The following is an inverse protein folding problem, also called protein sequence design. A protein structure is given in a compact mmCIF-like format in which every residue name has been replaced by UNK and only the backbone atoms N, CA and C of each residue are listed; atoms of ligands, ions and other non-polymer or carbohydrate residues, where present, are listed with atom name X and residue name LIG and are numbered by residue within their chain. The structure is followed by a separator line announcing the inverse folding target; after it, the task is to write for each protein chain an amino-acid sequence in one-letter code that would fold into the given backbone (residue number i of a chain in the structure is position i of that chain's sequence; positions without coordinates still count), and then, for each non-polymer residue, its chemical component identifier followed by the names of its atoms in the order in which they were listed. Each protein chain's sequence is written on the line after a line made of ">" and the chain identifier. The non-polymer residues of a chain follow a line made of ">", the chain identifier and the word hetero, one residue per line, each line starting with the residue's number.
data_IF_000583163438
#
_entry.id   IF_000583163438
#
_cell.length_a   1.000
_cell.length_b   1.000
_cell.length_c   1.000
_cell.angle_alpha   90.00
_cell.angle_beta   90.00
_cell.angle_gamma   90.00
#
_symmetry.space_group_name_H-M   'P 1'
#
loop_
_entity.id
_entity.type
_entity.pdbx_description
1 polymer ?
#
# COMPACT_ATOMS: atom_id res chain seq x y z
N UNK A 1 11.74 15.72 16.43
CA UNK A 1 12.12 15.95 14.79
C UNK A 1 12.64 14.37 14.54
N UNK A 2 11.39 13.61 13.74
CA UNK A 2 11.60 12.26 13.21
C UNK A 2 11.38 12.03 12.30
N UNK A 3 11.83 13.13 11.32
CA UNK A 3 11.47 13.66 10.02
C UNK A 3 12.67 12.57 9.23
N UNK A 4 12.80 11.94 8.24
CA UNK A 4 13.56 11.04 7.45
C UNK A 4 14.03 11.68 6.49
N UNK A 5 15.00 11.99 5.77
CA UNK A 5 15.72 11.89 4.47
C UNK A 5 15.94 10.88 3.54
N UNK A 6 15.40 10.51 2.80
CA UNK A 6 15.85 9.45 1.75
C UNK A 6 15.94 9.54 0.33
N UNK A 7 16.68 9.12 0.03
CA UNK A 7 17.09 9.31 -2.13
C UNK A 7 16.11 8.91 -2.67
N UNK A 8 15.72 7.74 -2.08
CA UNK A 8 14.51 6.69 -3.04
C UNK A 8 13.37 7.14 -2.64
N UNK A 9 12.31 6.58 -3.25
CA UNK A 9 11.19 6.25 -2.81
C UNK A 9 10.69 4.88 -2.73
N UNK A 10 11.29 4.05 -2.77
CA UNK A 10 11.55 2.16 -2.24
C UNK A 10 11.93 2.73 -1.08
N UNK A 11 13.40 3.36 -0.35
CA UNK A 11 13.47 3.61 1.12
C UNK A 11 12.25 3.95 2.10
N UNK A 12 11.44 5.04 0.98
CA UNK A 12 10.29 5.38 2.08
C UNK A 12 9.51 4.58 2.39
N UNK A 13 9.33 3.38 1.55
CA UNK A 13 8.10 3.17 1.19
C UNK A 13 8.28 1.76 1.83
N UNK A 14 9.59 1.50 2.40
CA UNK A 14 10.18 -0.22 3.65
C UNK A 14 9.01 -0.12 4.43
N UNK A 15 8.06 -1.25 4.36
CA UNK A 15 7.15 -1.86 5.51
C UNK A 15 6.07 -1.59 5.03
N UNK A 16 5.98 -0.36 4.33
CA UNK A 16 4.17 -0.32 4.07
C UNK A 16 3.67 -1.32 3.45
N UNK A 17 2.74 -1.52 3.60
CA UNK A 17 1.68 -2.64 2.97
C UNK A 17 0.52 -2.27 2.68
N UNK A 18 0.48 -0.61 3.25
CA UNK A 18 -0.89 0.10 2.02
C UNK A 18 -0.58 1.23 1.54
N UNK A 19 -0.47 1.75 0.31
CA UNK A 19 -0.51 2.95 -0.10
C UNK A 19 -1.23 3.66 -0.80
N UNK A 20 -1.34 5.35 -0.25
CA UNK A 20 -2.13 5.95 -0.69
C UNK A 20 -1.72 7.08 -1.45
N UNK A 21 -1.96 7.51 -2.70
CA UNK A 21 -1.21 8.52 -3.18
C UNK A 21 -2.17 9.55 -2.90
N UNK A 22 -2.10 10.84 -2.98
CA UNK A 22 -2.87 12.09 -2.72
C UNK A 22 -2.83 12.31 -4.92
N UNK A 23 -3.76 12.50 -5.02
CA UNK A 23 -4.02 12.88 -6.92
C UNK A 23 -5.22 13.39 -6.94
N UNK A 24 -5.71 14.72 -7.81
CA UNK A 24 -6.69 15.30 -7.98
C UNK A 24 -7.36 15.13 -9.40
N UNK A 25 -7.14 14.16 -9.78
CA UNK A 25 -7.61 13.68 -11.20
C UNK A 25 -7.05 12.03 -10.99
N UNK A 26 -8.33 11.20 -11.41
CA UNK A 26 -7.89 9.87 -12.05
C UNK A 26 -6.83 9.76 -13.15
N UNK A 27 -6.41 8.87 -12.69
CA UNK A 27 -4.93 8.44 -14.32
C UNK A 27 -5.64 7.01 -14.48
N UNK A 28 -5.19 7.21 -15.89
CA UNK A 28 -5.75 5.77 -16.82
C UNK A 28 -4.73 4.97 -16.22
N UNK A 29 -5.32 3.65 -16.24
CA UNK A 29 -4.44 2.49 -15.25
C UNK A 29 -4.12 2.97 -14.25
N UNK A 30 -4.68 3.93 -13.23
CA UNK A 30 -3.91 4.08 -12.07
C UNK A 30 -4.75 3.37 -10.98
N UNK A 31 -4.83 3.27 -10.00
CA UNK A 31 -5.73 2.93 -9.01
C UNK A 31 -6.94 3.23 -8.80
N UNK A 32 -8.04 2.67 -8.04
CA UNK A 32 -9.34 3.05 -7.87
C UNK A 32 -9.01 4.94 -7.40
N UNK A 33 -9.94 5.53 -7.55
CA UNK A 33 -9.98 6.84 -6.93
C UNK A 33 -11.15 7.30 -6.48
N UNK A 34 -10.66 7.27 -4.68
CA UNK A 34 -11.75 7.38 -3.70
C UNK A 34 -11.50 8.70 -2.78
N UNK A 35 -12.52 9.45 -2.84
CA UNK A 35 -12.47 10.25 -0.97
C UNK A 35 -11.87 9.72 0.49
N UNK A 36 -11.08 10.68 0.52
CA UNK A 36 -10.39 10.21 1.59
C UNK A 36 -11.27 8.91 3.11
N UNK A 37 -12.45 10.15 3.35
CA UNK A 37 -13.25 8.79 4.28
C UNK A 37 -13.89 7.91 3.91
N UNK A 38 -14.71 7.91 2.19
CA UNK A 38 -15.09 6.79 2.09
C UNK A 38 -14.12 5.44 1.71
N UNK A 39 -13.01 5.87 2.04
CA UNK A 39 -11.93 5.21 1.61
C UNK A 39 -10.98 4.36 2.87
N UNK A 40 -11.06 5.78 3.58
CA UNK A 40 -10.90 4.92 5.12
C UNK A 40 -12.08 3.42 5.67
N UNK A 41 -13.19 3.93 5.86
CA UNK A 41 -14.24 3.55 5.94
C UNK A 41 -14.59 1.97 5.20
N UNK A 42 -14.24 2.05 4.30
CA UNK A 42 -14.24 0.66 3.41
C UNK A 42 -12.99 0.17 4.11
N UNK A 43 -11.58 0.49 4.18
CA UNK A 43 -10.52 -0.33 4.71
C UNK A 43 -10.73 -0.71 5.98
N UNK A 44 -11.44 0.07 6.95
CA UNK A 44 -11.53 -0.30 8.63
C UNK A 44 -12.67 -1.18 8.67
N UNK A 45 -13.67 -1.30 7.87
CA UNK A 45 -14.71 -2.23 7.73
C UNK A 45 -14.58 -3.76 7.21
N UNK A 46 -13.57 -4.20 6.87
CA UNK A 46 -12.57 -5.21 6.82
C UNK A 46 -12.45 -5.89 8.18
N UNK A 47 -12.93 -6.91 9.13
CA UNK A 47 -12.52 -7.48 10.06
C UNK A 47 -11.04 -7.61 9.89
N UNK A 48 -10.25 -8.05 9.02
CA UNK A 48 -8.79 -7.98 9.26
C UNK A 48 -7.85 -6.64 9.74
N UNK A 49 -8.04 -6.05 8.42
CA UNK A 49 -7.90 -4.50 8.84
C UNK A 49 -8.06 -3.89 10.17
N UNK A 50 -9.21 -4.13 10.94
CA UNK A 50 -9.72 -3.55 12.21
C UNK A 50 -8.74 -3.93 13.32
N UNK A 51 -8.53 -5.82 13.22
CA UNK A 51 -7.63 -6.44 14.07
C UNK A 51 -5.77 -5.66 14.12
N UNK A 52 -5.41 -5.16 13.09
CA UNK A 52 -3.86 -4.92 12.54
C UNK A 52 -3.81 -3.75 13.15
N UNK A 53 -5.01 -2.62 12.83
CA UNK A 53 -5.00 -0.75 13.04
C UNK A 53 -4.90 -1.00 14.71
N UNK A 54 -5.99 -1.47 15.52
CA UNK A 54 -6.22 -1.45 16.77
C UNK A 54 -4.41 -2.23 17.50
N UNK A 55 -4.04 -3.18 17.35
CA UNK A 55 -2.60 -3.26 17.82
C UNK A 55 -1.70 -2.43 17.23
N UNK A 56 -1.85 -1.41 16.02
CA UNK A 56 -0.85 -0.17 16.10
C UNK A 56 -1.69 1.54 17.09
N UNK A 57 -2.43 1.10 17.10
CA UNK A 57 -2.75 2.03 18.43
C UNK A 57 -2.70 1.55 19.75
N UNK A 58 -2.37 0.20 19.81
CA UNK A 58 -2.06 -0.18 21.31
C UNK A 58 -0.70 0.00 20.86
N UNK A 59 0.03 -0.16 20.41
CA UNK A 59 1.62 -0.59 20.08
C UNK A 59 2.66 1.47 19.75
N UNK A 60 1.03 2.16 19.50
CA UNK A 60 1.75 3.89 19.44
C UNK A 60 1.69 4.47 20.86
N UNK A 61 0.80 3.86 21.85
CA UNK A 61 0.18 4.04 23.48
C UNK A 61 1.46 3.57 23.96
N UNK A 62 2.33 2.53 23.75
CA UNK A 62 3.68 1.82 24.40
C UNK A 62 4.80 1.76 23.70
N UNK A 63 5.33 2.82 24.09
CA UNK A 63 6.61 3.13 23.68
C UNK A 63 7.70 1.97 23.62
N UNK A 64 8.30 1.69 22.41
CA UNK A 64 9.33 0.90 22.04
C UNK A 64 8.90 -0.84 22.23
N UNK A 65 8.02 -1.23 21.57
CA UNK A 65 7.92 -2.38 21.27
C UNK A 65 7.99 -3.12 19.63
N UNK A 66 9.40 -3.33 19.78
CA UNK A 66 9.94 -4.08 18.64
C UNK A 66 8.68 -5.00 17.48
N UNK A 67 8.44 -3.83 16.45
CA UNK A 67 7.00 -4.65 15.99
C UNK A 67 7.57 -5.91 14.92
N UNK A 68 7.36 -6.93 15.54
CA UNK A 68 7.71 -8.59 15.11
C UNK A 68 6.51 -8.55 14.97
N UNK A 69 6.06 -9.17 13.87
CA UNK A 69 4.77 -9.30 13.10
C UNK A 69 4.13 -8.25 11.85
N UNK A 70 3.66 -9.04 11.34
CA UNK A 70 3.18 -8.16 10.14
C UNK A 70 2.46 -7.41 10.08
N UNK A 71 2.69 -6.04 10.22
CA UNK A 71 2.22 -4.91 10.98
C UNK A 71 2.06 -4.60 9.19
N UNK A 72 0.44 -3.96 9.82
CA UNK A 72 -0.32 -3.08 8.86
C UNK A 72 0.70 -1.68 8.74
N UNK A 73 1.38 -1.50 7.77
CA UNK A 73 2.41 0.06 7.03
C UNK A 73 0.99 0.63 6.14
N UNK A 74 0.99 1.76 6.80
CA UNK A 74 -0.48 2.88 6.18
C UNK A 74 1.29 3.52 5.78
N UNK A 75 0.80 3.97 4.49
CA UNK A 75 1.77 4.92 3.68
C UNK A 75 0.81 6.01 2.70
N UNK A 76 1.07 7.60 3.03
CA UNK A 76 0.13 8.47 2.25
C UNK A 76 1.39 9.43 1.81
N UNK A 77 1.33 9.03 0.28
CA UNK A 77 2.18 9.83 -0.61
C UNK A 77 1.96 11.27 -1.47
N UNK A 78 2.80 12.29 -0.98
CA UNK A 78 2.14 13.40 -1.46
C UNK A 78 3.33 13.83 -2.80
N UNK A 79 2.99 14.30 -3.68
CA UNK A 79 3.69 14.71 -4.52
C UNK A 79 4.02 16.39 -4.06
N UNK A 80 5.36 16.96 -4.93
CA UNK A 80 5.87 18.14 -4.72
C UNK A 80 4.49 19.24 -5.33
N UNK A 81 4.57 20.37 -4.86
CA UNK A 81 3.74 21.40 -4.99
C UNK A 81 3.57 21.63 -6.48
N UNK A 82 4.68 21.97 -6.85
CA UNK A 82 4.82 22.20 -8.31
C UNK A 82 4.46 21.29 -9.21
N UNK A 83 4.63 19.88 -9.16
CA UNK A 83 4.21 18.78 -10.45
C UNK A 83 3.51 17.93 -9.83
N UNK A 84 3.39 17.97 -8.27
CA UNK A 84 2.70 16.58 -8.09
C UNK A 84 3.12 15.57 -8.08
N UNK A 85 3.17 14.17 -7.86
CA UNK A 85 3.33 12.93 -8.50
C UNK A 85 3.17 12.57 -9.48
N UNK A 86 3.93 12.13 -9.64
CA UNK A 86 4.24 11.34 -11.06
C UNK A 86 3.06 9.95 -11.23
N UNK A 87 3.19 9.57 -12.50
CA UNK A 87 2.22 8.00 -12.88
C UNK A 87 2.51 6.92 -12.44
N UNK A 88 4.30 6.69 -12.53
CA UNK A 88 4.78 5.50 -11.91
C UNK A 88 4.61 5.83 -10.34
N UNK A 89 4.77 6.78 -9.54
CA UNK A 89 4.30 6.74 -8.08
C UNK A 89 2.98 6.58 -7.97
N UNK A 90 2.17 7.13 -8.63
CA UNK A 90 0.91 7.06 -8.37
C UNK A 90 -0.05 5.31 -8.44
N UNK A 91 1.02 4.88 -9.81
CA UNK A 91 0.86 3.26 -9.80
C UNK A 91 1.34 2.31 -9.02
N UNK A 92 2.08 3.07 -8.42
CA UNK A 92 3.03 1.58 -6.60
C UNK A 92 1.63 1.59 -5.98
N UNK A 93 0.28 2.42 -5.79
CA UNK A 93 -0.13 2.45 -5.04
C UNK A 93 -1.58 1.84 -5.15
N UNK A 94 -2.20 1.83 -3.89
CA UNK A 94 -3.19 0.59 -3.62
C UNK A 94 -4.46 1.42 -3.92
N UNK A 95 -4.60 2.99 -3.81
CA UNK A 95 -5.51 3.82 -3.96
C UNK A 95 -5.37 5.00 -4.11
N UNK A 96 -6.13 6.31 -4.89
CA UNK A 96 -5.59 7.47 -5.14
C UNK A 96 -6.89 8.27 -4.60
N UNK A 97 -6.19 9.15 -3.27
CA UNK A 97 -7.36 9.92 -2.60
C UNK A 97 -7.47 11.39 -3.17
N UNK A 98 -8.75 11.27 -3.80
CA UNK A 98 -9.23 12.79 -4.41
C UNK A 98 -10.16 13.42 -3.34
N UNK A 99 -9.90 14.63 -2.73
CA UNK A 99 -10.28 14.73 -1.63
C UNK A 99 -11.26 16.52 -2.35
N UNK A 100 -12.65 15.83 -2.15
CA UNK A 100 -13.45 16.68 -2.60
C UNK A 100 -13.59 18.32 -2.59
N UNK A 101 -13.00 18.91 -3.40
CA UNK A 101 -13.08 20.48 -3.69
C UNK A 101 -14.16 21.19 -5.01
N UNK A 102 -13.42 22.62 -4.30
CA UNK A 102 -14.56 22.90 -5.73
C UNK A 102 -14.27 22.72 -7.44
N UNK A 103 -15.32 22.35 -8.08
CA UNK A 103 -15.23 21.89 -9.40
C UNK A 103 -14.86 22.79 -10.45
N UNK A 104 -14.43 24.08 -9.94
CA UNK A 104 -13.70 25.23 -10.31
C UNK A 104 -12.44 25.57 -10.51
N UNK A 105 -11.71 25.13 -9.19
CA UNK A 105 -10.55 25.48 -8.50
C UNK A 105 -10.38 24.21 -7.47
N UNK A 106 -9.66 22.80 -7.94
CA UNK A 106 -9.30 21.85 -6.97
C UNK A 106 -8.62 21.84 -6.44
N UNK A 107 -7.62 22.35 -7.03
CA UNK A 107 -6.11 22.63 -6.57
C UNK A 107 -5.97 23.26 -4.71
N UNK A 108 -5.37 22.44 -3.97
CA UNK A 108 -5.09 22.40 -2.71
C UNK A 108 -3.47 22.89 -2.39
N UNK A 109 -3.23 23.71 -1.42
CA UNK A 109 -1.86 23.87 -1.19
C UNK A 109 -1.28 22.21 -0.58
N UNK A 110 -0.11 21.92 -0.59
CA UNK A 110 -0.05 20.82 -0.39
C UNK A 110 -0.24 20.33 1.72
N UNK A 111 0.34 21.56 2.70
CA UNK A 111 -0.07 21.29 3.68
C UNK A 111 -1.37 21.66 4.22
N UNK A 112 -2.43 22.48 3.61
CA UNK A 112 -4.02 21.90 3.37
C UNK A 112 -4.39 20.52 3.12
N UNK A 113 -3.85 19.78 1.90
CA UNK A 113 -3.98 18.34 1.77
C UNK A 113 -3.56 17.39 2.72
N UNK A 114 -2.38 17.56 3.40
CA UNK A 114 -1.84 16.75 4.44
C UNK A 114 -3.04 16.69 5.41
N UNK A 115 -3.16 18.03 5.79
CA UNK A 115 -4.24 18.35 7.23
C UNK A 115 -5.28 17.67 7.03
N UNK A 116 -6.03 17.63 5.97
CA UNK A 116 -7.30 17.56 5.60
C UNK A 116 -7.03 15.85 6.01
N UNK A 117 -6.06 14.86 5.02
CA UNK A 117 -5.93 13.83 5.04
C UNK A 117 -5.76 12.82 6.52
N UNK A 118 -4.80 13.49 7.32
CA UNK A 118 -4.30 13.18 8.51
C UNK A 118 -5.52 13.42 9.49
N UNK A 119 -6.91 14.73 9.23
CA UNK A 119 -7.62 14.40 10.11
C UNK A 119 -8.54 13.70 9.69
N UNK A 120 -8.80 13.35 8.63
CA UNK A 120 -9.90 12.25 7.94
C UNK A 120 -9.45 10.56 8.28
N UNK A 121 -8.24 10.29 8.05
CA UNK A 121 -7.32 9.44 8.69
C UNK A 121 -7.84 9.28 10.32
N UNK A 122 -7.30 10.16 11.04
CA UNK A 122 -7.48 10.20 12.71
C UNK A 122 -9.21 9.70 12.78
N UNK A 123 -10.14 10.42 12.41
CA UNK A 123 -11.23 10.63 12.60
C UNK A 123 -11.64 9.53 12.33
N UNK A 124 -11.41 8.54 11.45
CA UNK A 124 -11.78 7.22 10.88
C UNK A 124 -11.26 6.28 11.96
N UNK A 125 -9.93 6.46 12.59
CA UNK A 125 -9.37 5.75 13.62
C UNK A 125 -10.26 5.77 15.42
N UNK A 126 -11.47 6.59 14.96
CA UNK A 126 -11.44 6.90 16.57
C UNK A 126 -11.05 8.35 17.41
N UNK A 127 -10.52 8.51 16.84
CA UNK A 127 -9.41 9.35 17.43
C UNK A 127 -9.85 10.58 18.10
N UNK A 128 -11.03 11.21 18.12
CA UNK A 128 -11.76 11.81 18.57
C UNK A 128 -13.04 11.77 19.28
N UNK A 129 -13.17 10.52 19.15
CA UNK A 129 -14.20 9.46 20.30
C UNK A 129 -13.44 9.92 22.16
N UNK A 130 -13.80 10.99 22.99
CA UNK A 130 -13.83 10.43 24.17
C UNK A 130 -13.15 9.04 24.65
N UNK A 131 -12.12 8.77 24.98
CA UNK A 131 -11.83 7.77 25.47
C UNK A 131 -13.17 6.98 26.81
N UNK A 132 -13.96 6.17 26.51
CA UNK A 132 -14.72 5.76 27.18
C UNK A 132 -13.65 4.55 27.90
N UNK A 133 -13.25 4.92 29.23
CA UNK A 133 -12.31 4.40 29.82
C UNK A 133 -12.92 2.74 30.19
N UNK A 134 -12.39 2.19 29.33
CA UNK A 134 -12.79 0.55 29.09
C UNK A 134 -12.12 -0.17 30.52
N UNK A 135 -13.02 -0.52 31.20
CA UNK A 135 -12.40 -1.61 32.41
C UNK A 135 -11.36 -2.64 32.00
N UNK A 136 -10.90 -3.09 32.38
CA UNK A 136 -9.85 -4.18 32.15
C UNK A 136 -10.83 -4.94 32.20
N UNK A 137 -10.80 -5.51 31.00
CA UNK A 137 -11.21 -6.69 30.69
C UNK A 137 -10.55 -8.03 31.01
N UNK A 138 -10.66 -8.82 31.44
CA UNK A 138 -9.64 -9.75 31.97
C UNK A 138 -9.26 -10.74 30.80
N UNK A 139 -8.00 -11.26 30.69
CA UNK A 139 -7.49 -11.56 29.61
C UNK A 139 -7.83 -12.48 29.41
N UNK A 140 -8.35 -13.45 28.90
CA UNK A 140 -8.63 -14.74 28.19
C UNK A 140 -7.58 -15.01 27.69
N UNK A 141 -6.81 -16.09 27.68
CA UNK A 141 -5.69 -16.87 27.46
C UNK A 141 -5.74 -17.69 26.27
N UNK A 142 -5.29 -17.10 24.86
CA UNK A 142 -5.91 -18.14 24.02
C UNK A 142 -4.93 -18.95 24.02
N UNK A 143 -5.25 -20.30 23.91
CA UNK A 143 -5.00 -21.42 23.40
C UNK A 143 -3.74 -21.32 22.32
N UNK A 144 -2.73 -21.65 22.36
CA UNK A 144 -1.36 -22.29 21.57
C UNK A 144 -2.14 -22.87 20.54
N UNK A 145 -2.51 -22.43 19.20
CA UNK A 145 -2.70 -22.91 18.11
C UNK A 145 -1.65 -22.13 17.28
N UNK A 146 -0.50 -22.66 16.42
CA UNK A 146 0.31 -22.16 15.47
C UNK A 146 -0.53 -21.51 14.17
N UNK A 147 -0.84 -20.24 14.75
CA UNK A 147 -1.19 -19.02 13.28
C UNK A 147 -0.16 -18.63 12.76
N UNK A 148 0.21 -19.59 11.10
CA UNK A 148 0.49 -18.06 10.31
C UNK A 148 0.18 -16.88 10.54
N UNK A 149 0.85 -15.88 10.51
CA UNK A 149 0.98 -14.86 10.28
C UNK A 149 0.81 -14.10 9.15
N UNK A 150 -0.61 -14.23 8.82
CA UNK A 150 -1.55 -14.04 7.06
C UNK A 150 -1.17 -12.35 7.51
N UNK A 151 -0.47 -11.75 6.88
CA UNK A 151 0.24 -9.76 6.81
C UNK A 151 0.01 -10.29 5.32
N UNK A 152 -0.08 -8.67 4.65
CA UNK A 152 0.09 -8.33 3.45
C UNK A 152 1.13 -8.27 3.05
N UNK A 153 1.65 -8.44 2.14
CA UNK A 153 2.78 -8.31 1.33
C UNK A 153 3.42 -6.60 1.50
N UNK A 154 4.26 -6.07 1.66
CA UNK A 154 4.74 -4.90 1.57
C UNK A 154 5.34 -4.42 0.04
N UNK A 155 5.17 -3.12 0.08
CA UNK A 155 5.50 -2.58 -0.96
C UNK A 155 6.92 -2.75 -2.04
N UNK A 156 7.70 -2.82 -1.41
CA UNK A 156 9.02 -3.52 -1.48
C UNK A 156 9.09 -4.98 -2.02
N UNK A 157 8.23 -5.95 -1.47
CA UNK A 157 7.70 -7.35 -2.02
C UNK A 157 7.37 -7.11 -3.10
N UNK A 158 6.26 -6.59 -3.45
CA UNK A 158 5.63 -6.59 -4.60
C UNK A 158 5.99 -5.67 -5.80
N UNK A 159 6.91 -4.54 -5.51
CA UNK A 159 7.99 -4.08 -6.35
C UNK A 159 9.20 -5.09 -6.95
N UNK A 160 9.19 -6.07 -6.23
CA UNK A 160 10.15 -7.06 -6.78
C UNK A 160 10.28 -8.04 -7.74
N UNK A 161 8.75 -8.45 -6.70
CA UNK A 161 7.46 -9.59 -8.06
C UNK A 161 7.82 -8.84 -9.18
N UNK A 162 7.60 -7.38 -9.06
CA UNK A 162 6.96 -7.18 -10.80
C UNK A 162 8.03 -6.57 -11.62
N UNK A 163 8.95 -6.20 -10.92
CA UNK A 163 10.60 -6.43 -11.48
C UNK A 163 10.70 -7.96 -12.23
N UNK A 164 10.27 -8.95 -11.41
CA UNK A 164 10.98 -10.27 -11.86
C UNK A 164 10.03 -10.80 -13.09
N UNK A 165 8.80 -10.25 -13.16
CA UNK A 165 7.74 -10.87 -14.06
C UNK A 165 8.01 -9.94 -15.27
N UNK A 166 8.24 -8.59 -15.29
CA UNK A 166 8.63 -7.91 -16.08
C UNK A 166 9.98 -8.50 -17.00
N UNK A 167 10.96 -9.03 -16.20
CA UNK A 167 12.04 -9.58 -16.88
C UNK A 167 11.75 -11.14 -17.48
N UNK A 168 10.83 -11.86 -16.89
CA UNK A 168 10.62 -13.15 -17.20
C UNK A 168 9.56 -13.00 -18.41
N UNK A 169 8.31 -12.01 -18.61
CA UNK A 169 8.02 -11.78 -19.72
C UNK A 169 8.69 -11.33 -20.65
N UNK A 170 9.70 -10.54 -20.80
CA UNK A 170 10.83 -10.34 -22.13
C UNK A 170 11.29 -11.53 -22.20
N UNK A 171 11.92 -12.30 -21.53
CA UNK A 171 12.88 -13.36 -21.84
C UNK A 171 12.09 -14.32 -22.67
N UNK A 172 10.19 -14.79 -22.15
CA UNK A 172 9.49 -15.11 -23.14
C UNK A 172 9.04 -14.51 -24.25
N UNK A 173 9.38 -13.80 -24.43
CA UNK A 173 9.07 -12.77 -25.63
C UNK A 173 7.28 -12.05 -26.13
N UNK A 174 7.17 -12.14 -25.08
CA UNK A 174 5.33 -11.52 -24.29
C UNK A 174 5.57 -10.08 -24.16
N UNK A 175 6.60 -9.80 -23.64
CA UNK A 175 6.98 -8.43 -23.41
C UNK A 175 7.98 -7.68 -24.08
N UNK A 176 7.76 -6.55 -25.48
CA UNK A 176 8.64 -6.38 -26.24
C UNK A 176 9.44 -4.75 -25.13
N UNK A 177 10.41 -4.70 -25.11
CA UNK A 177 11.26 -3.29 -24.02
C UNK A 177 11.14 -2.44 -25.22
N UNK A 178 11.03 -2.38 -26.04
CA UNK A 178 11.29 -1.17 -27.05
C UNK A 178 9.57 -0.82 -27.25
N UNK A 179 8.28 -1.83 -27.18
CA UNK A 179 7.20 -1.52 -27.18
C UNK A 179 5.82 -1.88 -25.71
N UNK A 180 6.28 -1.36 -24.79
CA UNK A 180 5.91 -2.25 -23.48
C UNK A 180 4.55 -1.62 -23.43
N UNK A 181 3.77 -0.98 -24.35
CA UNK A 181 2.57 -0.40 -24.40
C UNK A 181 1.62 -0.84 -22.77
N UNK A 182 0.83 -0.92 -22.22
CA UNK A 182 0.51 -0.87 -21.01
C UNK A 182 0.10 -2.00 -19.89
N UNK A 183 1.28 -3.26 -20.15
CA UNK A 183 0.74 -4.46 -19.28
C UNK A 183 1.46 -4.53 -18.36
N UNK A 184 2.80 -3.50 -18.17
CA UNK A 184 3.22 -3.79 -16.36
C UNK A 184 2.48 -2.89 -15.71
N UNK A 185 1.79 -1.77 -15.77
CA UNK A 185 0.91 -0.88 -15.10
C UNK A 185 -0.59 -1.13 -14.83
N UNK A 186 -0.97 -2.27 -16.05
CA UNK A 186 -1.86 -3.08 -15.73
C UNK A 186 -1.76 -4.37 -14.46
N UNK A 187 -0.44 -4.70 -14.56
CA UNK A 187 0.05 -5.81 -13.75
C UNK A 187 0.06 -5.34 -12.72
N UNK A 188 0.26 -4.12 -12.58
CA UNK A 188 0.70 -3.39 -10.78
C UNK A 188 -0.57 -3.05 -10.37
N UNK A 189 -1.39 -2.74 -11.56
CA UNK A 189 -2.60 -2.27 -10.75
C UNK A 189 -3.66 -3.47 -10.07
N UNK A 190 -3.01 -4.51 -11.00
CA UNK A 190 -3.93 -5.75 -10.46
C UNK A 190 -3.51 -6.39 -9.16
N UNK A 191 -2.29 -6.13 -9.24
CA UNK A 191 -1.66 -6.71 -7.82
C UNK A 191 -1.84 -5.82 -6.81
N UNK A 192 -1.37 -4.84 -7.04
CA UNK A 192 -1.77 -4.27 -5.48
C UNK A 192 -3.25 -3.67 -5.07
N UNK A 193 -4.61 -4.57 -5.77
CA UNK A 193 -5.96 -4.58 -5.84
C UNK A 193 -6.34 -5.91 -4.89
N UNK A 194 -5.23 -6.85 -5.33
CA UNK A 194 -5.63 -8.12 -4.92
C UNK A 194 -5.00 -7.98 -3.64
N UNK A 195 -4.01 -7.23 -2.63
CA UNK A 195 -3.56 -6.94 -1.31
C UNK A 195 -2.75 -8.18 -1.05
N UNK A 196 -1.82 -8.55 -2.04
CA UNK A 196 -1.48 -10.17 -1.80
C UNK A 196 -0.40 -10.40 -0.41
N UNK A 197 -0.60 -11.55 -0.14
CA UNK A 197 0.51 -12.14 0.90
C UNK A 197 1.61 -12.48 0.57
N UNK A 198 2.78 -12.83 1.60
CA UNK A 198 3.85 -12.75 1.23
C UNK A 198 3.97 -14.27 1.01
N UNK A 199 3.27 -15.05 0.99
CA UNK A 199 3.62 -16.40 0.33
C UNK A 199 3.10 -16.16 -1.09
N UNK A 200 1.85 -15.50 -1.53
CA UNK A 200 1.31 -15.37 -2.84
C UNK A 200 2.14 -14.57 -3.62
N UNK A 201 2.86 -13.80 -3.42
CA UNK A 201 4.23 -13.15 -3.92
C UNK A 201 5.23 -14.26 -4.31
N UNK A 202 5.53 -15.10 -3.22
CA UNK A 202 6.44 -15.95 -3.15
C UNK A 202 5.95 -17.40 -4.57
N UNK A 203 4.72 -17.51 -4.96
CA UNK A 203 4.03 -18.29 -5.26
C UNK A 203 4.20 -17.82 -7.01
N UNK A 204 4.08 -16.20 -7.11
CA UNK A 204 4.32 -15.18 -8.25
C UNK A 204 5.77 -15.11 -8.70
N UNK A 205 7.14 -15.20 -8.08
CA UNK A 205 7.66 -15.16 -7.98
C UNK A 205 8.22 -16.51 -8.43
N UNK A 206 7.62 -17.43 -7.97
CA UNK A 206 8.15 -19.13 -8.64
C UNK A 206 7.14 -19.02 -10.24
N UNK A 207 6.76 -18.64 -10.50
CA UNK A 207 5.97 -18.87 -11.79
C UNK A 207 7.23 -17.80 -12.66
N UNK A 208 7.11 -16.90 -12.24
CA UNK A 208 8.04 -15.78 -13.37
C UNK A 208 9.65 -16.99 -13.69
N UNK A 209 9.97 -17.16 -12.15
CA UNK A 209 11.21 -18.21 -12.42
C UNK A 209 11.28 -18.77 -13.18
N UNK A 210 9.97 -19.98 -13.52
CA UNK A 210 9.55 -21.44 -14.21
C UNK A 210 9.56 -20.34 -16.08
N UNK A 211 8.97 -19.60 -16.17
CA UNK A 211 9.23 -18.86 -17.29
C UNK A 211 10.29 -18.76 -17.79
N UNK A 212 11.23 -17.74 -17.18
CA UNK A 212 12.41 -17.71 -17.97
C UNK A 212 13.45 -18.76 -17.90
N UNK A 213 12.99 -20.22 -16.97
CA UNK A 213 13.72 -21.52 -17.20
C UNK A 213 13.24 -22.09 -18.47
N UNK A 214 11.89 -21.61 -18.96
CA UNK A 214 11.08 -22.40 -20.05
C UNK A 214 12.08 -21.71 -21.43
N UNK A 215 12.15 -20.21 -21.38
CA UNK A 215 12.43 -19.82 -22.47
C UNK A 215 14.31 -19.97 -22.75
N UNK A 216 15.06 -20.16 -21.99
CA UNK A 216 16.49 -20.45 -21.83
C UNK A 216 16.76 -22.08 -22.47
N UNK A 217 15.30 -23.05 -22.45
CA UNK A 217 15.55 -23.98 -22.87
C UNK A 217 15.19 -24.12 -24.62
N UNK A 218 14.30 -23.08 -24.86
CA UNK A 218 13.71 -23.18 -26.10
C UNK A 218 14.57 -22.82 -26.99
N UNK A 219 15.78 -21.56 -25.66
CA UNK A 219 16.78 -20.76 -27.12
C UNK A 219 18.31 -22.05 -27.30
N UNK A 220 18.28 -22.88 -27.07
CA UNK A 220 19.08 -23.95 -27.44
C UNK A 220 18.94 -25.21 -28.95
#
# INVERSE_FOLDING_TARGET
>A
NNARIVETLDEALDGMTHLCATAMTPRDFGPPTRAPREHFELLLKGEHSRQQIRRLETDLAYNNAEINGAAFGMGFLFGSERFGMSNEDVYRCNVALSIPTNPKFGSLNLGAAIQLIAYEWRLALGGFSESVRAEPVEAINPSTSSGRTEGFADAAQITGMLKHWEQSLTDIGFLDPAAPKKLMPRLNQLFNRAQLSPEEIHILRGIAKAMSQAASVSSK
#
